data_IF_361395309412
#
_entry.id   IF_361395309412
#
_cell.length_a   1.000
_cell.length_b   1.000
_cell.length_c   1.000
_cell.angle_alpha   90.00
_cell.angle_beta   90.00
_cell.angle_gamma   90.00
#
_symmetry.space_group_name_H-M   'P 1'
#
loop_
_entity.id
_entity.type
_entity.pdbx_description
1 polymer ?
#
# COMPACT_ATOMS: atom_id res chain seq x y z
N UNK A 1 -18.34 -11.58 4.68
CA UNK A 1 -17.98 -10.84 6.52
C UNK A 1 -18.04 -9.08 6.27
N UNK A 2 -18.54 -8.90 6.93
CA UNK A 2 -18.10 -7.70 7.24
C UNK A 2 -16.74 -6.94 8.15
N UNK A 3 -15.81 -7.02 7.75
CA UNK A 3 -14.93 -6.42 8.81
C UNK A 3 -15.24 -5.61 9.73
N UNK A 4 -14.57 -6.08 11.17
CA UNK A 4 -14.87 -4.62 12.02
C UNK A 4 -13.92 -3.99 12.03
N UNK A 5 -14.15 -2.51 12.91
CA UNK A 5 -12.50 -1.63 12.89
C UNK A 5 -11.66 -1.33 12.80
N UNK A 6 -11.44 -2.73 14.32
CA UNK A 6 -10.04 -2.42 14.30
C UNK A 6 -9.52 -4.09 13.35
N UNK A 7 -10.23 -4.91 12.80
CA UNK A 7 -9.72 -5.49 11.54
C UNK A 7 -9.18 -4.65 9.91
N UNK A 8 -10.14 -3.81 10.31
CA UNK A 8 -10.08 -2.72 8.90
C UNK A 8 -9.11 -2.44 9.14
N UNK A 9 -8.33 -1.36 10.23
CA UNK A 9 -7.63 -0.38 10.74
C UNK A 9 -6.14 -1.55 10.67
N UNK A 10 -6.30 -3.04 11.16
CA UNK A 10 -5.34 -3.71 10.88
C UNK A 10 -4.85 -3.97 9.47
N UNK A 11 -5.96 -3.98 8.56
CA UNK A 11 -5.29 -4.42 7.36
C UNK A 11 -5.21 -3.18 6.49
N UNK A 12 -5.78 -1.89 7.02
CA UNK A 12 -5.29 -0.28 6.74
C UNK A 12 -3.59 -0.45 6.63
N UNK A 13 -3.33 -0.62 7.78
CA UNK A 13 -1.46 -0.49 8.19
C UNK A 13 -0.48 -1.75 7.71
N UNK A 14 -1.20 -2.82 7.53
CA UNK A 14 -0.75 -4.16 6.70
C UNK A 14 -0.55 -3.22 4.87
N UNK A 15 -1.71 -2.42 4.57
CA UNK A 15 -1.79 -2.03 2.96
C UNK A 15 -0.55 -0.63 3.42
N UNK A 16 -0.47 -0.08 4.00
CA UNK A 16 0.43 0.91 3.90
C UNK A 16 2.05 0.53 4.31
N UNK A 17 2.15 -0.04 5.10
CA UNK A 17 4.10 -1.02 5.18
C UNK A 17 4.32 -2.00 3.74
N UNK A 18 2.98 -2.42 3.47
CA UNK A 18 3.27 -3.21 1.91
C UNK A 18 3.27 -1.77 0.96
N UNK A 19 2.98 -0.71 0.88
CA UNK A 19 3.37 0.44 -0.02
C UNK A 19 4.37 1.23 0.30
N UNK A 20 5.03 1.18 1.77
CA UNK A 20 6.05 1.90 2.07
C UNK A 20 7.39 0.75 1.29
N UNK A 21 7.10 -0.71 1.38
CA UNK A 21 8.00 -1.23 0.68
C UNK A 21 7.95 -1.23 -0.90
N UNK A 22 7.20 -0.97 -1.68
CA UNK A 22 6.74 -0.99 -2.90
C UNK A 22 7.83 0.33 -3.40
N UNK A 23 7.93 1.53 -2.46
CA UNK A 23 8.40 2.61 -2.99
C UNK A 23 9.97 2.65 -2.32
N UNK A 24 10.27 1.74 -1.13
CA UNK A 24 11.67 1.08 -0.72
C UNK A 24 12.68 0.24 -1.69
N UNK A 25 11.70 -0.44 -2.18
CA UNK A 25 11.97 -1.89 -3.69
C UNK A 25 12.53 -0.81 -4.53
N UNK A 26 11.34 -0.04 -5.22
CA UNK A 26 11.47 0.94 -5.91
C UNK A 26 12.63 1.82 -6.45
N UNK A 27 12.85 2.50 -5.24
CA UNK A 27 14.13 3.26 -5.36
C UNK A 27 15.85 2.33 -4.69
N UNK A 28 15.64 1.52 -4.00
CA UNK A 28 17.15 0.56 -3.63
C UNK A 28 16.97 -0.19 -4.81
N UNK A 29 15.88 -1.03 -5.58
CA UNK A 29 16.34 -1.71 -6.26
C UNK A 29 16.89 -1.19 -7.53
N UNK A 30 16.33 0.24 -8.06
CA UNK A 30 16.18 0.61 -9.36
C UNK A 30 16.96 1.90 -9.13
N UNK A 31 17.18 2.94 -8.36
CA UNK A 31 17.97 3.79 -8.58
C UNK A 31 19.27 3.93 -8.00
N UNK A 32 19.25 3.17 -6.65
CA UNK A 32 20.30 2.83 -5.87
C UNK A 32 21.67 1.23 -6.63
N UNK A 33 20.90 0.25 -6.71
CA UNK A 33 21.18 -1.12 -7.13
C UNK A 33 21.05 -0.83 -8.81
N UNK A 34 20.10 -0.27 -9.62
CA UNK A 34 20.11 -0.41 -10.91
C UNK A 34 19.92 -1.81 -11.25
N UNK A 35 19.31 -2.73 -10.27
CA UNK A 35 19.14 -4.18 -10.11
C UNK A 35 17.53 -4.34 -11.05
N UNK A 36 16.86 -3.67 -10.70
CA UNK A 36 15.48 -3.98 -11.77
C UNK A 36 15.16 -3.02 -12.75
N UNK A 37 14.85 -3.47 -14.19
CA UNK A 37 14.29 -3.12 -14.74
C UNK A 37 13.54 -1.60 -14.95
N UNK A 38 13.08 -1.05 -15.69
CA UNK A 38 11.86 -0.01 -16.00
C UNK A 38 10.68 -0.49 -15.55
N UNK A 39 10.41 -1.40 -16.47
CA UNK A 39 9.15 -2.12 -16.18
C UNK A 39 8.73 -2.49 -14.78
N UNK A 40 9.33 -3.10 -13.61
CA UNK A 40 9.50 -3.27 -12.57
C UNK A 40 9.55 -2.14 -11.37
N UNK A 41 9.83 -0.96 -12.20
CA UNK A 41 10.15 -0.21 -11.43
C UNK A 41 8.55 0.67 -12.06
N UNK A 42 7.96 0.85 -12.74
CA UNK A 42 6.85 1.50 -12.97
C UNK A 42 5.60 0.61 -12.23
N UNK A 43 5.66 -1.03 -12.27
CA UNK A 43 4.90 -1.70 -11.46
C UNK A 43 5.07 -1.15 -9.85
N UNK A 44 5.68 -1.25 -9.42
CA UNK A 44 6.37 -1.27 -7.77
C UNK A 44 5.74 -0.23 -7.43
N UNK A 45 5.96 1.37 -8.59
CA UNK A 45 5.14 3.00 -8.66
C UNK A 45 3.61 2.73 -8.31
N UNK A 46 3.11 2.22 -9.48
CA UNK A 46 1.82 1.72 -9.42
C UNK A 46 1.02 1.15 -8.27
N UNK A 47 1.66 0.17 -7.90
CA UNK A 47 1.61 -1.01 -6.62
C UNK A 47 1.56 0.01 -5.79
N UNK A 48 2.27 1.21 -5.21
CA UNK A 48 2.16 2.06 -4.27
C UNK A 48 0.86 2.78 -4.25
N UNK A 49 0.64 3.34 -5.31
CA UNK A 49 -0.61 4.31 -4.77
C UNK A 49 -2.28 3.29 -5.02
N UNK A 50 -2.11 1.88 -5.70
CA UNK A 50 -3.09 1.10 -5.60
C UNK A 50 -2.85 0.91 -3.74
N UNK A 51 -1.91 0.31 -3.56
CA UNK A 51 -2.16 0.05 -1.61
C UNK A 51 -2.46 1.56 -1.16
N UNK A 52 -1.89 2.77 -1.19
CA UNK A 52 -2.37 3.86 -0.59
C UNK A 52 -3.78 4.30 -0.35
N UNK A 53 -4.56 4.17 -1.83
CA UNK A 53 -5.86 4.06 -2.24
C UNK A 53 -6.66 2.90 -1.31
N UNK A 54 -6.06 1.90 -1.27
CA UNK A 54 -7.04 0.86 -0.50
C UNK A 54 -6.97 1.00 1.13
N UNK A 55 -5.36 1.74 1.66
CA UNK A 55 -5.30 1.86 3.10
C UNK A 55 -6.38 2.79 3.40
N UNK A 56 -6.42 4.04 2.50
CA UNK A 56 -7.31 5.27 2.77
C UNK A 56 -8.87 4.75 2.34
N UNK A 57 -9.12 3.84 1.80
CA UNK A 57 -10.54 2.96 1.42
C UNK A 57 -10.44 2.71 2.89
N UNK A 58 -10.25 1.57 3.34
CA UNK A 58 -10.37 0.67 4.88
C UNK A 58 -10.28 1.54 5.50
N UNK A 59 -9.59 2.93 6.15
CA UNK A 59 -9.67 3.94 7.03
C UNK A 59 -11.18 4.50 6.81
N UNK A 60 -11.67 4.84 5.55
CA UNK A 60 -12.89 5.80 6.00
C UNK A 60 -14.27 5.07 5.79
N UNK A 61 -14.38 3.86 5.15
CA UNK A 61 -15.32 3.11 5.37
C UNK A 61 -15.18 2.55 7.07
N UNK A 62 -14.23 2.41 7.62
CA UNK A 62 -14.54 2.33 9.29
C UNK A 62 -14.56 3.19 10.29
N UNK A 63 -14.52 4.59 9.47
CA UNK A 63 -15.31 5.40 10.22
C UNK A 63 -17.28 5.67 9.84
N UNK A 64 -17.56 5.83 8.72
CA UNK A 64 -18.46 5.29 7.99
C UNK A 64 -19.37 3.98 8.66
N UNK A 65 -19.15 3.15 8.91
CA UNK A 65 -19.98 2.14 9.44
C UNK A 65 -19.51 1.79 11.11
N UNK A 66 -19.31 3.09 11.90
CA UNK A 66 -18.70 3.29 13.44
C UNK A 66 -19.24 4.12 13.65
N UNK A 67 -20.57 4.41 13.77
CA UNK A 67 -21.92 5.09 14.27
C UNK A 67 -22.97 4.44 14.45
#
# INVERSE_FOLDING_TARGET
MKFNKNQREGIAKVTDNLATACMVAAIVGGLVDAKIGWGTAVFLFTMFFVLILAGLKFRKEGEENGN
#
